data_IF_613116116503
#
_entry.id   IF_613116116503
#
_cell.length_a   1.000
_cell.length_b   1.000
_cell.length_c   1.000
_cell.angle_alpha   90.00
_cell.angle_beta   90.00
_cell.angle_gamma   90.00
#
_symmetry.space_group_name_H-M   'P 1'
#
loop_
_entity.id
_entity.type
_entity.pdbx_description
1 polymer ?
#
# COMPACT_ATOMS: atom_id res chain seq x y z
N UNK A 1 40.31 34.86 60.64
CA UNK A 1 40.90 35.17 58.92
C UNK A 1 39.91 34.54 57.98
N UNK A 2 39.47 34.84 57.18
CA UNK A 2 38.44 34.20 56.00
C UNK A 2 39.37 33.85 54.71
N UNK A 3 38.81 32.97 54.35
CA UNK A 3 38.77 31.97 52.85
C UNK A 3 38.39 30.97 52.38
N UNK A 4 37.06 31.16 52.15
CA UNK A 4 36.75 31.16 50.52
C UNK A 4 36.74 30.13 50.13
N UNK A 5 35.03 29.47 49.80
CA UNK A 5 34.61 28.47 48.98
C UNK A 5 35.40 28.10 47.58
N UNK A 6 35.65 27.24 46.95
CA UNK A 6 35.55 26.88 45.19
C UNK A 6 35.17 25.03 45.45
N UNK A 7 33.59 25.32 45.37
CA UNK A 7 33.10 23.67 44.93
C UNK A 7 33.62 23.89 43.29
N UNK A 8 34.24 22.67 42.98
CA UNK A 8 34.84 22.49 41.72
C UNK A 8 34.32 21.47 41.07
N UNK A 9 32.72 20.89 41.57
CA UNK A 9 31.93 19.80 40.77
C UNK A 9 32.38 20.38 39.22
N UNK A 10 33.16 18.92 38.70
CA UNK A 10 33.12 18.57 37.58
C UNK A 10 31.70 17.89 36.99
N UNK A 11 30.87 18.58 36.77
CA UNK A 11 29.50 17.67 36.11
C UNK A 11 30.43 17.57 34.77
N UNK A 12 30.98 16.28 34.60
CA UNK A 12 31.46 15.56 33.41
C UNK A 12 29.69 15.39 32.55
N UNK A 13 29.03 15.85 31.79
CA UNK A 13 28.23 16.28 31.31
C UNK A 13 28.56 15.10 30.37
N UNK A 14 28.45 13.82 30.34
CA UNK A 14 27.80 12.87 29.44
C UNK A 14 26.93 13.11 28.49
N UNK A 15 27.55 14.21 27.91
CA UNK A 15 26.60 14.68 26.17
C UNK A 15 26.97 13.43 25.79
N UNK A 16 26.14 12.35 25.70
CA UNK A 16 26.05 10.99 24.88
C UNK A 16 25.88 11.64 23.65
N UNK A 17 26.94 11.94 22.96
CA UNK A 17 26.85 11.91 21.71
C UNK A 17 25.80 10.95 21.02
N UNK A 18 24.71 11.40 20.20
CA UNK A 18 23.73 10.75 19.88
C UNK A 18 24.49 10.06 18.24
N UNK A 19 24.94 8.77 18.15
CA UNK A 19 25.90 8.40 17.90
C UNK A 19 25.38 8.59 16.21
N UNK A 20 25.73 9.60 15.80
CA UNK A 20 25.09 9.83 14.13
C UNK A 20 25.72 9.00 12.93
N UNK A 21 26.17 7.85 13.21
CA UNK A 21 26.53 6.90 12.45
C UNK A 21 25.92 5.29 12.62
N UNK A 22 25.04 5.62 13.69
CA UNK A 22 24.03 4.34 13.30
C UNK A 22 23.60 3.72 12.16
N UNK A 23 24.36 2.93 11.68
CA UNK A 23 23.17 2.19 10.12
C UNK A 23 22.12 0.81 11.17
N UNK A 24 21.50 0.88 9.64
CA UNK A 24 20.15 -0.21 10.01
C UNK A 24 20.13 -0.94 8.81
N UNK A 25 19.51 -1.94 8.95
CA UNK A 25 18.71 -3.08 7.87
C UNK A 25 17.94 -3.54 7.87
N UNK A 26 17.62 -2.99 6.30
CA UNK A 26 16.33 -3.28 5.41
C UNK A 26 16.45 -4.68 5.06
N UNK A 27 15.66 -5.78 4.94
CA UNK A 27 15.61 -6.61 4.73
C UNK A 27 14.11 -7.82 4.08
N UNK A 28 14.17 -8.12 2.74
CA UNK A 28 12.77 -8.74 2.60
C UNK A 28 12.97 -9.29 1.54
N UNK A 29 11.69 -9.87 0.81
CA UNK A 29 11.44 -10.29 -0.12
C UNK A 29 10.97 -9.71 -1.11
N UNK A 30 11.37 -9.23 -2.60
CA UNK A 30 10.71 -8.49 -3.73
C UNK A 30 10.30 -10.28 -4.47
N UNK A 31 8.39 -9.66 -5.35
CA UNK A 31 7.89 -10.53 -5.94
C UNK A 31 7.52 -10.49 -7.27
N UNK A 32 7.45 -10.78 -8.10
CA UNK A 32 6.62 -10.66 -9.13
C UNK A 32 5.18 -10.86 -9.54
N UNK A 33 4.63 -11.71 -8.51
CA UNK A 33 3.14 -12.65 -8.34
C UNK A 33 3.32 -12.61 -7.04
N UNK A 34 1.94 -13.71 -6.73
CA UNK A 34 1.67 -14.06 -5.24
C UNK A 34 2.72 -15.17 -5.40
N UNK A 35 2.99 -16.01 -6.26
CA UNK A 35 3.64 -17.38 -6.16
C UNK A 35 5.45 -17.40 -6.91
N UNK A 36 5.71 -16.38 -7.53
CA UNK A 36 6.77 -16.19 -8.09
C UNK A 36 7.62 -15.01 -7.61
N UNK A 37 8.92 -15.75 -7.10
CA UNK A 37 9.56 -14.07 -6.86
C UNK A 37 10.16 -13.29 -7.91
N UNK A 38 10.52 -12.34 -7.41
CA UNK A 38 11.47 -10.98 -8.49
C UNK A 38 12.84 -11.10 -8.05
N UNK A 39 14.03 -12.48 -9.28
CA UNK A 39 14.66 -12.41 -8.80
C UNK A 39 15.70 -11.02 -10.03
N UNK A 40 16.94 -10.41 -9.36
CA UNK A 40 17.91 -9.97 -9.82
C UNK A 40 17.64 -8.39 -10.28
N UNK A 41 16.37 -8.33 -9.79
CA UNK A 41 15.79 -6.72 -9.79
C UNK A 41 16.79 -5.62 -9.21
N UNK A 42 17.02 -4.46 -10.09
CA UNK A 42 17.87 -3.65 -9.24
C UNK A 42 16.41 -2.73 -8.48
N UNK A 43 17.02 -1.98 -7.45
CA UNK A 43 16.11 -1.68 -6.47
C UNK A 43 16.40 -0.47 -5.86
N UNK A 44 16.45 0.93 -5.28
CA UNK A 44 16.76 2.11 -4.78
C UNK A 44 15.56 2.10 -3.68
N UNK A 45 16.48 2.90 -2.57
CA UNK A 45 15.84 3.24 -1.46
C UNK A 45 15.76 4.45 -1.32
N UNK A 46 15.06 5.10 -1.30
CA UNK A 46 15.11 6.49 -0.68
C UNK A 46 14.52 7.05 0.38
N UNK A 47 14.90 8.05 0.71
CA UNK A 47 14.06 8.77 1.80
C UNK A 47 12.42 9.78 1.82
N UNK A 48 12.21 9.87 2.60
CA UNK A 48 10.85 10.60 2.14
C UNK A 48 11.19 12.09 2.93
N UNK A 49 11.08 13.15 2.57
CA UNK A 49 10.26 14.57 2.57
C UNK A 49 9.49 14.61 3.63
N UNK A 50 9.49 15.02 5.06
CA UNK A 50 9.06 15.30 5.81
C UNK A 50 7.92 16.19 5.96
N UNK A 51 8.76 17.48 5.27
CA UNK A 51 7.97 18.65 4.56
C UNK A 51 8.66 19.86 4.12
N UNK A 52 8.42 20.52 3.06
CA UNK A 52 8.60 21.60 1.42
C UNK A 52 9.62 21.65 2.22
N UNK A 53 10.61 21.46 3.18
CA UNK A 53 12.23 21.91 3.47
C UNK A 53 12.99 21.06 3.93
N UNK A 54 12.39 20.00 4.14
CA UNK A 54 13.37 18.54 4.43
C UNK A 54 13.52 18.04 3.40
N UNK A 55 15.21 17.89 3.08
CA UNK A 55 15.72 16.64 2.24
C UNK A 55 15.09 15.24 2.33
N UNK A 56 14.29 14.99 2.05
CA UNK A 56 13.95 13.84 1.54
C UNK A 56 15.31 13.12 0.01
N UNK A 57 15.50 12.36 -0.60
CA UNK A 57 16.31 11.74 -1.40
C UNK A 57 17.02 10.25 -1.84
N UNK A 58 17.54 10.19 -2.05
CA UNK A 58 18.32 8.75 -2.78
C UNK A 58 18.95 8.44 -1.57
N UNK A 59 19.04 7.56 -0.93
CA UNK A 59 19.60 6.28 0.10
C UNK A 59 20.92 5.66 -0.72
N UNK A 60 20.62 4.97 -1.63
CA UNK A 60 21.11 3.62 -1.98
C UNK A 60 20.74 2.79 -3.09
N UNK A 61 21.32 2.32 -4.20
CA UNK A 61 20.65 1.42 -4.72
C UNK A 61 21.08 -0.49 -4.68
N UNK A 62 20.62 -1.54 -4.87
CA UNK A 62 20.98 -2.29 -4.20
C UNK A 62 20.01 -3.55 -5.29
N UNK A 63 20.83 -5.11 -5.27
CA UNK A 63 19.87 -5.74 -6.23
C UNK A 63 19.16 -7.18 -5.39
N UNK A 64 18.27 -7.37 -5.99
CA UNK A 64 17.72 -8.43 -4.77
C UNK A 64 18.41 -9.79 -5.75
N UNK A 65 18.69 -11.19 -4.66
CA UNK A 65 19.34 -12.31 -5.03
C UNK A 65 18.41 -13.10 -6.14
N UNK A 66 18.81 -14.14 -6.77
CA UNK A 66 18.40 -15.23 -7.77
C UNK A 66 16.69 -15.21 -7.33
N UNK A 67 16.20 -15.36 -5.82
CA UNK A 67 15.32 -15.76 -5.07
C UNK A 67 14.39 -14.91 -4.26
N UNK A 68 14.92 -13.50 -4.97
CA UNK A 68 14.53 -12.09 -4.61
C UNK A 68 14.80 -11.47 -3.40
N UNK A 69 15.23 -12.35 -2.56
CA UNK A 69 15.03 -11.86 -1.26
C UNK A 69 16.83 -10.67 -1.56
N UNK A 70 16.30 -9.86 -0.42
CA UNK A 70 17.26 -8.23 -0.58
C UNK A 70 17.40 -8.29 0.80
N UNK A 71 19.13 -7.31 1.16
CA UNK A 71 19.12 -6.60 2.60
C UNK A 71 20.04 -5.60 2.13
N UNK A 72 19.80 -4.89 2.60
CA UNK A 72 20.23 -3.23 2.34
C UNK A 72 20.70 -2.84 4.09
N UNK A 73 21.91 -2.57 3.79
CA UNK A 73 22.48 -1.69 5.22
C UNK A 73 22.46 -0.02 4.99
N UNK A 74 21.62 1.32 5.55
CA UNK A 74 20.99 2.21 5.44
C UNK A 74 21.26 3.07 6.58
N UNK A 75 21.22 4.55 5.92
CA UNK A 75 21.07 5.07 7.15
C UNK A 75 20.26 6.08 6.53
N UNK A 76 18.83 6.63 7.56
CA UNK A 76 17.76 7.00 7.17
C UNK A 76 17.77 8.24 8.57
N UNK A 77 17.05 9.55 8.57
CA UNK A 77 16.66 10.26 9.39
C UNK A 77 15.12 9.94 9.57
N UNK A 78 14.24 10.15 8.51
CA UNK A 78 13.19 10.19 7.77
C UNK A 78 12.29 8.81 7.77
N UNK A 79 11.34 8.58 7.68
CA UNK A 79 10.11 7.53 6.61
C UNK A 79 11.31 7.17 5.04
N UNK A 80 11.27 5.61 5.37
CA UNK A 80 11.98 5.77 3.92
C UNK A 80 11.14 4.95 2.48
N UNK A 81 10.81 4.83 1.72
CA UNK A 81 10.44 4.27 0.26
C UNK A 81 11.15 3.52 -1.05
N UNK A 82 10.93 2.48 -0.96
CA UNK A 82 11.44 1.31 -2.14
C UNK A 82 10.94 1.65 -4.28
N UNK A 83 11.52 1.59 -4.57
CA UNK A 83 11.55 2.46 -6.21
C UNK A 83 12.27 0.81 -6.59
N UNK A 84 11.60 0.62 -7.57
CA UNK A 84 12.14 -0.27 -9.02
C UNK A 84 12.64 0.44 -9.99
N UNK A 85 13.43 0.42 -10.18
CA UNK A 85 13.96 1.53 -11.24
C UNK A 85 12.92 1.53 -12.77
N UNK A 86 12.69 0.65 -12.88
CA UNK A 86 11.51 0.23 -14.13
C UNK A 86 10.60 0.46 -13.67
N UNK A 87 10.01 -0.15 -12.79
CA UNK A 87 8.87 0.56 -12.11
C UNK A 87 7.71 1.67 -11.56
N UNK A 88 9.04 2.41 -11.00
CA UNK A 88 8.71 3.31 -9.60
C UNK A 88 8.47 2.85 -8.52
N UNK A 89 7.74 3.50 -8.06
CA UNK A 89 7.84 3.30 -6.41
C UNK A 89 6.56 2.36 -5.91
N UNK A 90 7.40 1.22 -4.96
CA UNK A 90 6.49 -0.24 -4.69
C UNK A 90 5.87 -0.19 -3.15
N UNK A 91 6.94 0.50 -2.08
CA UNK A 91 6.71 0.45 -0.83
C UNK A 91 6.59 1.84 -0.59
N UNK A 92 6.17 3.12 0.62
CA UNK A 92 6.35 3.73 1.30
C UNK A 92 5.98 4.38 2.35
N UNK A 93 6.81 4.53 3.99
CA UNK A 93 6.37 4.84 4.49
C UNK A 93 7.13 3.94 5.76
N UNK A 94 8.29 3.66 4.97
CA UNK A 94 8.97 2.56 5.38
C UNK A 94 9.60 3.41 6.90
N UNK A 95 9.39 2.73 8.17
CA UNK A 95 9.95 3.50 9.54
C UNK A 95 11.07 3.15 9.36
N UNK A 96 11.98 4.70 9.89
CA UNK A 96 13.51 4.89 10.11
C UNK A 96 14.35 4.53 11.55
N UNK A 97 15.24 4.74 11.18
CA UNK A 97 15.91 4.24 12.80
C UNK A 97 15.69 2.94 12.97
N UNK A 98 15.29 1.89 12.35
CA UNK A 98 15.11 0.45 13.02
C UNK A 98 15.54 -0.64 12.11
N UNK A 99 16.52 -1.54 12.32
CA UNK A 99 16.25 -2.98 11.60
C UNK A 99 14.57 -3.45 11.35
N UNK A 100 14.61 -3.85 10.19
CA UNK A 100 13.39 -4.41 9.57
C UNK A 100 13.46 -5.39 8.74
N UNK A 101 12.61 -6.54 8.91
CA UNK A 101 12.36 -7.33 7.81
C UNK A 101 10.48 -7.23 7.73
N UNK A 102 10.82 -6.60 6.07
CA UNK A 102 9.51 -6.03 5.65
C UNK A 102 8.62 -7.20 5.12
N UNK A 103 9.29 -8.45 5.11
CA UNK A 103 8.20 -9.68 4.91
C UNK A 103 8.71 -9.69 3.09
N UNK A 104 7.02 -9.91 2.50
CA UNK A 104 7.05 -10.17 0.63
C UNK A 104 6.66 -8.02 0.52
N UNK A 105 7.45 -8.24 -0.83
CA UNK A 105 7.16 -7.15 -1.20
C UNK A 105 6.72 -6.85 -3.07
N UNK A 106 6.01 -6.76 -3.22
CA UNK A 106 5.42 -7.23 -4.49
C UNK A 106 5.98 -6.01 -6.02
N UNK A 107 6.16 -6.00 -6.49
CA UNK A 107 6.94 -5.16 -8.22
C UNK A 107 5.84 -4.73 -8.74
N UNK A 108 4.23 -5.18 -8.88
CA UNK A 108 3.24 -4.96 -9.31
C UNK A 108 2.37 -5.51 -8.49
N UNK A 109 1.05 -4.66 -8.05
CA UNK A 109 0.03 -5.24 -7.56
C UNK A 109 -0.59 -6.56 -7.90
N UNK A 110 -0.90 -7.43 -6.95
CA UNK A 110 -1.25 -8.96 -7.61
C UNK A 110 -2.61 -8.39 -7.72
N UNK A 111 -3.26 -9.72 -9.02
CA UNK A 111 -4.83 -9.48 -9.38
C UNK A 111 -5.14 -10.06 -8.02
N UNK A 112 -6.45 -9.11 -7.77
CA UNK A 112 -7.52 -9.81 -6.83
C UNK A 112 -8.81 -10.59 -7.25
N UNK A 113 -9.02 -11.24 -6.18
CA UNK A 113 -10.59 -11.75 -5.89
C UNK A 113 -11.59 -11.26 -5.11
N UNK A 114 -13.00 -10.72 -5.71
CA UNK A 114 -13.93 -10.56 -5.13
C UNK A 114 -15.69 -10.75 -5.43
N UNK A 115 -16.72 -10.45 -4.73
CA UNK A 115 -17.76 -10.73 -4.85
C UNK A 115 -18.47 -9.61 -4.86
N UNK A 116 -19.02 -8.82 -6.16
CA UNK A 116 -20.35 -7.99 -5.28
C UNK A 116 -21.20 -8.31 -5.21
N UNK A 117 -21.68 -8.10 -3.81
CA UNK A 117 -23.50 -7.91 -2.81
C UNK A 117 -23.92 -7.10 -3.29
N UNK A 118 -24.94 -6.80 -4.02
CA UNK A 118 -25.68 -5.73 -3.70
C UNK A 118 -26.54 -5.87 -2.57
N UNK A 119 -26.95 -4.94 -1.34
CA UNK A 119 -27.61 -4.85 -0.13
C UNK A 119 -28.63 -3.47 -0.80
N UNK A 120 -30.53 -3.82 -0.69
CA UNK A 120 -31.33 -3.29 -1.10
C UNK A 120 -32.10 -2.49 0.50
N UNK A 121 -31.71 -1.46 0.85
CA UNK A 121 -32.67 -0.93 1.87
C UNK A 121 -34.37 -0.29 1.52
N UNK A 122 -34.77 0.27 0.25
CA UNK A 122 -35.89 0.50 -0.02
C UNK A 122 -35.91 0.10 -1.45
N UNK A 123 -37.57 0.03 -1.20
CA UNK A 123 -38.05 -0.46 -2.90
C UNK A 123 -37.17 0.46 -4.29
N UNK A 124 -37.41 0.24 -5.31
CA UNK A 124 -36.80 0.51 -6.47
C UNK A 124 -38.37 -0.22 -7.52
N UNK A 125 -38.01 0.93 -8.68
CA UNK A 125 -39.39 0.56 -10.03
C UNK A 125 -38.53 -0.45 -10.94
N UNK A 126 -39.20 -0.80 -11.89
CA UNK A 126 -38.54 -1.36 -13.15
C UNK A 126 -38.05 -0.14 -14.41
N UNK A 127 -38.25 1.25 -14.05
CA UNK A 127 -37.73 2.48 -14.38
C UNK A 127 -36.13 2.62 -14.03
N UNK A 128 -35.93 2.18 -12.88
CA UNK A 128 -34.78 2.58 -12.18
C UNK A 128 -33.41 1.44 -12.54
N UNK A 129 -31.71 2.08 -12.49
CA UNK A 129 -30.96 1.42 -13.20
C UNK A 129 -29.79 1.37 -12.37
N UNK A 130 -29.29 0.68 -11.60
CA UNK A 130 -28.09 0.57 -11.11
C UNK A 130 -26.75 -0.07 -12.01
N UNK A 131 -25.99 0.96 -12.07
CA UNK A 131 -24.70 0.94 -12.35
C UNK A 131 -23.53 0.59 -11.74
N UNK A 132 -22.35 0.15 -12.14
CA UNK A 132 -21.03 -0.08 -11.38
C UNK A 132 -20.17 -0.65 -12.38
N UNK A 133 -18.86 -0.48 -11.85
CA UNK A 133 -17.77 -1.04 -12.31
C UNK A 133 -17.55 -2.26 -12.81
N UNK A 134 -17.83 -2.59 -14.04
CA UNK A 134 -17.14 -3.84 -14.66
C UNK A 134 -15.45 -4.36 -14.27
N UNK A 135 -14.93 -4.64 -13.25
CA UNK A 135 -13.77 -5.14 -12.72
C UNK A 135 -13.49 -6.28 -13.27
N UNK A 136 -13.98 -7.06 -14.24
CA UNK A 136 -13.80 -7.95 -15.16
C UNK A 136 -13.23 -7.66 -16.82
N UNK A 137 -13.93 -6.70 -16.82
CA UNK A 137 -13.55 -5.55 -17.80
C UNK A 137 -12.65 -4.56 -18.12
N UNK A 138 -11.58 -3.95 -19.18
CA UNK A 138 -11.11 -5.08 -20.06
C UNK A 138 -10.15 -6.00 -19.59
N UNK A 139 -10.20 -7.25 -20.79
CA UNK A 139 -9.00 -8.27 -20.24
C UNK A 139 -7.70 -8.15 -20.81
N UNK A 140 -7.16 -6.50 -21.08
CA UNK A 140 -6.04 -6.04 -21.58
C UNK A 140 -6.19 -4.73 -20.78
N UNK A 141 -6.14 -4.15 -19.47
CA UNK A 141 -6.52 -3.49 -18.65
C UNK A 141 -6.38 -1.97 -18.80
N UNK A 142 -7.32 -1.58 -19.80
CA UNK A 142 -7.71 -0.70 -20.30
C UNK A 142 -8.91 -0.32 -19.12
N UNK A 143 -9.70 1.56 -19.41
CA UNK A 143 -10.48 1.58 -18.67
C UNK A 143 -11.94 1.15 -18.28
N UNK A 144 -12.05 0.33 -16.89
CA UNK A 144 -13.45 -0.55 -16.37
C UNK A 144 -14.73 0.34 -17.27
N UNK A 145 -15.71 -0.76 -18.21
CA UNK A 145 -16.97 -0.23 -18.23
C UNK A 145 -18.07 -0.36 -17.28
N UNK A 146 -18.99 0.04 -17.32
CA UNK A 146 -19.92 0.18 -16.82
C UNK A 146 -21.31 -0.97 -16.93
N UNK A 147 -21.37 -2.58 -16.03
CA UNK A 147 -21.77 -2.78 -15.64
C UNK A 147 -23.66 -1.94 -15.48
N UNK A 148 -24.67 -2.35 -16.16
CA UNK A 148 -25.93 -2.11 -16.12
C UNK A 148 -27.16 -3.00 -15.11
N UNK A 149 -27.62 -3.12 -14.38
CA UNK A 149 -29.24 -3.90 -13.57
C UNK A 149 -30.05 -2.99 -13.63
N UNK A 150 -30.88 -3.67 -14.36
CA UNK A 150 -32.81 -2.22 -14.07
C UNK A 150 -33.36 -3.44 -13.21
N UNK A 151 -34.01 -2.46 -12.37
CA UNK A 151 -34.71 -2.86 -11.72
C UNK A 151 -36.16 -3.76 -12.00
N UNK A 152 -36.61 -4.00 -10.88
CA UNK A 152 -36.93 -3.45 -9.38
C UNK A 152 -35.36 -5.60 -8.71
N UNK A 153 -34.64 -4.35 -8.22
CA UNK A 153 -33.79 -4.53 -7.49
C UNK A 153 -33.62 -5.59 -5.89
N UNK A 154 -33.36 -6.83 -6.37
CA UNK A 154 -33.28 -7.58 -4.79
C UNK A 154 -31.71 -7.68 -4.29
N UNK A 155 -31.60 -7.84 -2.75
CA UNK A 155 -30.38 -8.24 -2.24
C UNK A 155 -29.96 -9.39 -2.73
N UNK A 156 -28.61 -9.34 -3.07
CA UNK A 156 -28.17 -10.84 -2.98
C UNK A 156 -26.81 -10.90 -4.19
N UNK A 157 -25.80 -11.68 -4.48
CA UNK A 157 -24.55 -11.49 -5.36
C UNK A 157 -24.98 -11.30 -6.44
N UNK A 158 -24.49 -10.04 -6.95
CA UNK A 158 -24.65 -9.56 -8.10
C UNK A 158 -23.63 -9.81 -9.88
N UNK A 159 -22.37 -10.12 -8.86
CA UNK A 159 -21.13 -9.97 -9.70
C UNK A 159 -19.70 -11.09 -8.91
N UNK A 160 -18.65 -11.77 -9.90
CA UNK A 160 -17.64 -12.34 -9.39
C UNK A 160 -16.79 -11.92 -10.14
N UNK A 161 -15.77 -10.90 -9.34
CA UNK A 161 -14.35 -10.39 -10.15
C UNK A 161 -13.47 -11.56 -9.84
N UNK A 162 -12.69 -12.01 -10.66
CA UNK A 162 -11.95 -13.37 -10.18
C UNK A 162 -10.18 -12.89 -11.41
N UNK A 163 -10.07 -11.32 -11.20
CA UNK A 163 -9.11 -10.70 -11.89
C UNK A 163 -9.17 -9.06 -11.74
N UNK A 164 -9.18 -8.73 -10.99
CA UNK A 164 -8.79 -7.15 -11.02
C UNK A 164 -7.89 -6.66 -10.06
N UNK A 165 -7.19 -5.80 -11.67
CA UNK A 165 -5.59 -5.40 -11.45
C UNK A 165 -5.39 -4.22 -11.02
N UNK A 166 -6.37 -3.39 -10.39
CA UNK A 166 -6.35 -1.98 -9.75
C UNK A 166 -6.64 -1.96 -8.38
N UNK A 167 -5.12 -2.04 -7.76
CA UNK A 167 -4.91 -1.94 -6.43
C UNK A 167 -4.02 -0.43 -5.82
N UNK A 168 -4.72 -0.07 -4.89
CA UNK A 168 -3.88 1.04 -4.56
C UNK A 168 -1.76 0.73 -4.12
N UNK A 169 -1.80 1.20 -5.32
CA UNK A 169 -0.17 1.10 -4.90
C UNK A 169 0.82 3.15 -5.59
N UNK A 170 1.84 2.53 -4.97
CA UNK A 170 2.45 2.49 -4.02
C UNK A 170 1.95 1.87 -2.53
N UNK A 171 2.53 0.77 -2.09
CA UNK A 171 1.20 0.08 -0.68
C UNK A 171 2.41 0.97 0.23
N UNK A 172 1.71 1.00 1.68
CA UNK A 172 1.89 1.50 2.48
C UNK A 172 2.81 0.59 3.17
N UNK A 173 3.63 1.16 4.21
CA UNK A 173 4.15 -0.20 5.42
C UNK A 173 3.49 -0.52 6.34
N UNK A 174 2.73 -1.67 6.42
CA UNK A 174 2.12 -1.84 7.46
C UNK A 174 0.80 -1.92 7.01
N UNK A 175 0.48 -1.16 5.37
CA UNK A 175 -0.90 -1.08 5.19
C UNK A 175 -1.77 -2.27 3.89
N UNK A 176 -2.69 -1.98 4.48
CA UNK A 176 -3.72 -2.98 3.61
C UNK A 176 -3.64 -2.38 2.17
N UNK A 177 -3.50 -2.95 1.01
CA UNK A 177 -4.23 -2.71 -0.16
C UNK A 177 -5.77 -2.44 -0.22
N UNK A 178 -5.90 -1.93 -1.36
CA UNK A 178 -7.67 -1.47 -1.02
C UNK A 178 -8.09 -1.28 -2.41
N UNK A 179 -9.18 -1.46 -3.02
CA UNK A 179 -9.67 -1.19 -3.74
C UNK A 179 -11.10 -0.59 -3.58
N UNK A 180 -11.21 0.47 -4.85
CA UNK A 180 -13.10 1.11 -4.53
C UNK A 180 -13.84 0.68 -5.45
N UNK A 181 -14.82 0.30 -5.23
CA UNK A 181 -15.98 -0.14 -6.00
C UNK A 181 -16.66 0.81 -6.23
N UNK A 182 -17.09 1.76 -7.30
CA UNK A 182 -18.19 2.67 -7.12
C UNK A 182 -19.52 2.05 -8.04
N UNK A 183 -20.11 2.77 -7.69
CA UNK A 183 -22.09 2.55 -8.37
C UNK A 183 -22.50 3.68 -7.49
N UNK A 184 -23.68 3.35 -8.67
CA UNK A 184 -24.80 4.34 -8.99
C UNK A 184 -26.46 3.89 -9.20
N UNK A 185 -27.39 4.37 -8.89
CA UNK A 185 -28.90 4.19 -8.84
C UNK A 185 -29.01 5.57 -10.05
N UNK A 186 -29.86 5.49 -10.96
CA UNK A 186 -30.04 6.66 -12.07
C UNK A 186 -29.24 8.17 -12.46
N UNK A 187 -28.77 8.20 -11.27
CA UNK A 187 -27.87 9.25 -11.65
C UNK A 187 -26.23 8.98 -11.44
N UNK A 188 -25.66 9.84 -11.65
CA UNK A 188 -24.43 9.75 -11.46
C UNK A 188 -23.30 10.59 -10.16
N UNK A 189 -24.39 10.77 -9.34
CA UNK A 189 -23.94 10.36 -8.01
C UNK A 189 -23.15 9.16 -7.40
N UNK A 190 -22.32 9.35 -8.02
CA UNK A 190 -21.29 7.79 -7.26
C UNK A 190 -20.93 7.54 -5.87
N UNK A 191 -21.77 6.62 -5.64
CA UNK A 191 -21.39 5.73 -4.01
C UNK A 191 -19.90 5.07 -4.14
N UNK A 192 -19.52 4.74 -3.55
CA UNK A 192 -18.26 4.19 -3.56
C UNK A 192 -18.22 3.48 -1.69
N UNK A 193 -18.05 2.07 -2.37
CA UNK A 193 -17.23 0.87 -0.83
C UNK A 193 -16.04 0.64 -1.09
N UNK A 194 -15.37 0.21 -0.11
CA UNK A 194 -13.72 0.26 -0.42
C UNK A 194 -13.53 -1.29 0.82
N UNK A 195 -12.89 -2.18 -0.59
CA UNK A 195 -12.46 -3.40 -0.25
C UNK A 195 -11.09 -3.44 0.00
N UNK A 196 -11.12 -4.18 1.34
CA UNK A 196 -9.71 -4.43 1.63
C UNK A 196 -9.32 -5.90 1.69
N UNK A 197 -7.86 -6.02 1.02
CA UNK A 197 -7.63 -7.02 0.95
C UNK A 197 -6.12 -7.61 1.87
N UNK A 198 -7.23 -8.38 2.70
CA UNK A 198 -6.12 -8.60 3.95
C UNK A 198 -6.33 -10.29 4.31
N UNK A 199 -5.03 -11.08 3.84
CA UNK A 199 -3.73 -11.16 3.70
C UNK A 199 -3.63 -11.03 2.03
N UNK A 200 -3.00 -10.16 1.24
CA UNK A 200 -2.83 -10.30 0.05
C UNK A 200 -2.23 -11.72 -0.74
N UNK A 201 -2.90 -12.17 -1.40
CA UNK A 201 -2.30 -13.46 -2.30
C UNK A 201 -3.26 -14.36 -1.33
N UNK A 202 -4.04 -14.16 -0.17
CA UNK A 202 -4.92 -15.02 -0.03
C UNK A 202 -6.04 -16.32 -1.00
N UNK A 203 -5.89 -16.09 -2.14
CA UNK A 203 -6.71 -17.18 -3.03
C UNK A 203 -8.17 -16.74 -2.71
N UNK A 204 -8.73 -16.19 -1.74
CA UNK A 204 -9.77 -16.52 -0.73
C UNK A 204 -10.61 -15.04 -1.68
N UNK A 205 -12.26 -15.08 -1.96
CA UNK A 205 -12.76 -14.23 -1.89
C UNK A 205 -12.60 -13.03 -1.33
N UNK A 206 -12.70 -11.67 -1.01
CA UNK A 206 -13.19 -10.58 -0.25
C UNK A 206 -14.74 -10.34 -0.79
N UNK A 207 -15.06 -9.39 -0.29
CA UNK A 207 -16.61 -9.21 -0.52
C UNK A 207 -16.71 -7.55 -0.33
N UNK A 208 -17.42 -6.93 -1.73
CA UNK A 208 -17.26 -5.60 -1.61
C UNK A 208 -19.62 -5.43 -1.41
N UNK A 209 -20.08 -4.17 -0.57
CA UNK A 209 -21.27 -4.64 -0.27
C UNK A 209 -21.67 -2.92 -1.08
N UNK A 210 -22.46 -3.02 -1.68
CA UNK A 210 -22.80 -1.65 -2.92
C UNK A 210 -24.40 -1.96 -1.79
N UNK A 211 -24.51 -0.69 -0.84
CA UNK A 211 -25.79 -0.23 -0.41
C UNK A 211 -26.01 0.72 -1.13
N UNK A 212 -27.68 0.42 -1.43
CA UNK A 212 -28.61 1.35 -2.19
C UNK A 212 -29.79 1.31 -1.36
N UNK A 213 -29.97 2.71 -0.96
CA UNK A 213 -31.21 3.60 -0.21
C UNK A 213 -32.09 3.56 -1.29
#
# INVERSE_FOLDING_TARGET
>A
MQRVFYVLIVFFTLIGCKNKNKEYTLEGRLMSSCDLPASNKEMSLYQESITLTSNGGYLKDFTCDENGYFKVVYKAENSGKLSIRTNGEILRGIPSKKNLNIGKVYNNPPSVKFIVRLQVNNAYTANDTLYYYDWNYPQNGASHWVKKIAGPFQSGIIDTVQNAGYLSFPIEYQGNPFMRVNYYVNSYQSNEDAIVFTPLCSGTFSEAVLVID
#
